data_IF_404476063305
#
_entry.id   IF_404476063305
#
_cell.length_a   1.000
_cell.length_b   1.000
_cell.length_c   1.000
_cell.angle_alpha   90.00
_cell.angle_beta   90.00
_cell.angle_gamma   90.00
#
_symmetry.space_group_name_H-M   'P 1'
#
loop_
_entity.id
_entity.type
_entity.pdbx_description
1 polymer ?
#
# COMPACT_ATOMS: atom_id res chain seq x y z
N UNK A 1 10.87 4.92 22.21
CA UNK A 1 9.38 4.42 21.96
C UNK A 1 9.57 3.77 19.89
N UNK A 2 10.05 1.95 20.30
CA UNK A 2 9.77 1.80 18.97
C UNK A 2 8.61 1.75 18.57
N UNK A 3 8.52 2.19 17.16
CA UNK A 3 6.97 2.46 16.71
C UNK A 3 6.64 0.80 16.05
N UNK A 4 6.15 0.42 16.30
CA UNK A 4 5.52 -0.73 15.70
C UNK A 4 4.84 -0.95 14.55
N UNK A 5 5.43 -1.29 13.53
CA UNK A 5 4.53 -0.87 12.23
C UNK A 5 3.65 -2.35 11.99
N UNK A 6 2.46 -1.59 11.90
CA UNK A 6 1.30 -2.57 11.62
C UNK A 6 1.41 -3.20 9.95
N UNK A 7 1.39 -4.13 9.77
CA UNK A 7 1.42 -4.82 8.40
C UNK A 7 -0.07 -4.91 8.36
N UNK A 8 -1.01 -4.66 6.73
CA UNK A 8 -2.23 -4.82 6.82
C UNK A 8 -2.21 -5.19 4.84
N UNK A 9 -3.19 -5.37 4.58
CA UNK A 9 -3.73 -5.85 3.17
C UNK A 9 -4.96 -5.82 2.61
N UNK A 10 -4.77 -6.29 1.87
CA UNK A 10 -6.27 -6.32 0.92
C UNK A 10 -6.89 -7.84 -0.15
N UNK A 11 -7.70 -8.83 0.59
CA UNK A 11 -8.37 -9.86 -0.88
C UNK A 11 -7.90 -8.72 -2.07
N UNK A 12 -7.54 -9.57 -2.66
CA UNK A 12 -8.21 -9.47 -4.42
C UNK A 12 -8.33 -10.67 -5.08
N UNK A 13 -9.34 -10.43 -6.03
CA UNK A 13 -9.70 -11.83 -7.30
C UNK A 13 -9.29 -13.41 -6.95
N UNK A 14 -7.69 -13.44 -7.18
CA UNK A 14 -7.29 -14.60 -7.20
C UNK A 14 -6.29 -14.33 -6.45
N UNK A 15 -5.55 -13.54 -5.25
CA UNK A 15 -4.38 -13.53 -4.42
C UNK A 15 -4.87 -12.42 -3.28
N UNK A 16 -3.72 -12.42 -2.87
CA UNK A 16 -3.43 -11.16 -1.85
C UNK A 16 -2.55 -10.18 -2.47
N UNK A 17 -2.94 -9.01 -1.40
CA UNK A 17 -2.13 -7.66 -1.52
C UNK A 17 -1.59 -7.22 -0.01
N UNK A 18 -0.59 -6.85 0.16
CA UNK A 18 0.10 -7.08 1.55
C UNK A 18 1.06 -5.30 1.18
N UNK A 19 0.78 -4.81 2.02
CA UNK A 19 1.14 -3.36 2.06
C UNK A 19 1.78 -3.18 3.60
N UNK A 20 3.81 -2.95 3.17
CA UNK A 20 4.64 -2.36 4.33
C UNK A 20 5.02 -1.20 4.48
N UNK A 21 5.65 -0.78 5.12
CA UNK A 21 6.39 0.52 5.40
C UNK A 21 6.76 0.88 4.44
N UNK A 22 7.73 0.33 3.42
CA UNK A 22 8.31 0.97 2.38
C UNK A 22 8.32 0.01 0.57
N UNK A 23 7.33 -0.93 0.84
CA UNK A 23 6.46 -1.63 -0.54
C UNK A 23 5.22 -2.04 -0.47
N UNK A 24 4.06 -2.14 -1.26
CA UNK A 24 3.15 -2.87 -1.40
C UNK A 24 3.69 -3.79 -2.49
N UNK A 25 2.77 -5.53 -2.09
CA UNK A 25 3.24 -6.36 -2.56
C UNK A 25 1.87 -7.14 -3.08
N UNK A 26 2.17 -6.82 -4.49
CA UNK A 26 0.79 -8.21 -4.79
C UNK A 26 0.86 -9.71 -5.33
N UNK A 27 0.34 -10.17 -5.17
CA UNK A 27 0.53 -11.70 -5.29
C UNK A 27 -0.67 -12.34 -6.00
N UNK A 28 -0.90 -12.54 -7.05
CA UNK A 28 -2.16 -13.44 -7.72
C UNK A 28 -1.81 -14.47 -8.67
N UNK A 29 -2.51 -15.55 -8.35
CA UNK A 29 -2.25 -17.25 -9.18
C UNK A 29 -2.93 -16.58 -10.73
N UNK A 30 -2.21 -17.20 -11.68
CA UNK A 30 -1.96 -16.93 -12.95
C UNK A 30 -2.96 -17.96 -13.20
N UNK A 31 -3.92 -18.14 -14.67
CA UNK A 31 -4.45 -19.32 -15.10
C UNK A 31 -4.07 -20.06 -15.29
N UNK A 32 -3.15 -20.45 -15.33
CA UNK A 32 -1.49 -21.60 -15.76
C UNK A 32 -1.04 -21.93 -14.67
N UNK A 33 -1.49 -21.30 -13.45
CA UNK A 33 -1.06 -22.44 -12.24
C UNK A 33 0.54 -21.32 -11.69
N UNK A 34 0.98 -20.60 -12.69
CA UNK A 34 1.79 -19.90 -11.41
C UNK A 34 1.63 -18.80 -11.10
N UNK A 35 2.24 -18.30 -10.03
CA UNK A 35 2.04 -16.71 -8.85
C UNK A 35 2.60 -15.53 -10.07
N UNK A 36 2.45 -14.49 -9.94
CA UNK A 36 2.96 -13.31 -10.39
C UNK A 36 2.37 -11.97 -9.59
N UNK A 37 3.78 -12.10 -9.16
CA UNK A 37 4.07 -10.51 -7.86
C UNK A 37 4.79 -9.33 -8.54
N UNK A 38 3.82 -8.13 -8.03
CA UNK A 38 4.21 -6.99 -8.38
C UNK A 38 4.74 -6.48 -7.21
N UNK A 39 5.41 -5.70 -7.21
CA UNK A 39 6.23 -4.77 -5.95
C UNK A 39 5.75 -3.66 -6.60
N UNK A 40 5.22 -2.24 -5.76
CA UNK A 40 5.07 -1.10 -5.58
C UNK A 40 5.92 -0.72 -4.92
N UNK A 41 7.00 0.29 -5.00
CA UNK A 41 7.42 0.79 -3.87
C UNK A 41 6.47 2.16 -3.13
N UNK A 42 6.46 2.54 -2.22
CA UNK A 42 5.59 3.69 -1.41
C UNK A 42 7.14 4.85 -1.16
N UNK A 43 6.37 5.70 -2.56
CA UNK A 43 7.07 6.80 -1.93
C UNK A 43 7.25 7.81 -1.00
N UNK A 44 8.30 7.77 -0.05
CA UNK A 44 8.81 8.70 1.26
C UNK A 44 7.85 10.03 1.43
N UNK A 45 7.50 10.48 0.54
CA UNK A 45 6.59 11.40 0.20
C UNK A 45 5.26 11.74 1.36
N UNK A 46 4.24 10.14 1.81
CA UNK A 46 3.63 9.95 2.86
C UNK A 46 4.01 9.84 4.23
N UNK A 47 5.40 10.29 4.29
CA UNK A 47 5.77 10.07 5.78
C UNK A 47 5.59 11.43 6.98
N UNK A 48 5.33 12.57 6.34
CA UNK A 48 6.01 13.96 6.40
C UNK A 48 4.82 14.73 7.29
N UNK A 49 4.79 15.70 7.99
CA UNK A 49 4.57 16.76 9.34
C UNK A 49 2.69 17.23 8.22
N UNK A 50 2.96 16.98 7.43
CA UNK A 50 1.52 17.29 6.31
C UNK A 50 0.02 16.72 6.74
N UNK A 51 0.39 15.56 7.24
CA UNK A 51 -0.40 14.62 7.64
C UNK A 51 -1.02 14.63 8.81
N UNK A 52 -0.51 16.02 9.48
CA UNK A 52 -0.92 16.43 11.15
C UNK A 52 -2.24 16.95 10.44
N UNK A 53 -2.81 17.45 9.52
CA UNK A 53 -4.09 18.78 9.24
C UNK A 53 -5.31 17.69 8.81
N UNK A 54 -6.36 17.51 9.41
CA UNK A 54 -7.44 16.39 8.59
C UNK A 54 -7.72 16.79 7.89
N UNK A 55 -7.98 17.98 6.68
CA UNK A 55 -8.25 18.15 5.55
C UNK A 55 -7.13 17.98 4.31
N UNK A 56 -6.40 18.17 4.70
CA UNK A 56 -4.89 18.36 3.87
C UNK A 56 -4.11 16.25 4.05
N UNK A 57 -4.69 15.79 5.44
CA UNK A 57 -4.21 14.53 5.15
C UNK A 57 -5.76 13.63 4.08
N UNK A 58 -6.55 14.01 4.44
CA UNK A 58 -7.84 13.50 3.14
C UNK A 58 -7.57 13.77 1.68
N UNK A 59 -6.99 14.40 1.35
CA UNK A 59 -6.81 15.02 0.09
C UNK A 59 -5.78 14.13 -0.66
N UNK A 60 -4.54 14.15 0.17
CA UNK A 60 -3.34 12.93 -0.17
C UNK A 60 -4.28 11.92 0.19
N UNK A 61 -4.70 10.85 0.93
CA UNK A 61 -5.38 9.51 0.72
C UNK A 61 -6.46 9.58 -0.41
N UNK A 62 -7.21 10.45 -0.51
CA UNK A 62 -7.91 10.68 -1.96
C UNK A 62 -6.60 10.30 -3.10
N UNK A 63 -5.69 11.01 -3.38
CA UNK A 63 -5.13 11.25 -4.51
C UNK A 63 -4.20 10.31 -4.30
N UNK A 64 -3.93 9.16 -3.50
CA UNK A 64 -3.38 7.99 -3.02
C UNK A 64 -4.08 6.95 -3.79
N UNK A 65 -5.56 6.81 -3.77
CA UNK A 65 -6.28 6.11 -3.58
C UNK A 65 -6.45 6.27 -5.24
N UNK A 66 -6.42 7.16 -6.05
CA UNK A 66 -6.87 7.16 -7.51
C UNK A 66 -5.48 7.14 -8.12
N UNK A 67 -4.35 7.39 -7.65
CA UNK A 67 -3.06 7.18 -8.50
C UNK A 67 -2.20 5.43 -8.30
N UNK A 68 -2.57 5.25 -6.87
CA UNK A 68 -2.24 3.79 -7.18
C UNK A 68 -3.04 2.09 -7.39
#
# INVERSE_FOLDING_TARGET
MDKRFHYGGQAVIEGVMIRGQKAAVTTVRRPGGGLVIDIRPLAAIYTGWMRRAPLIRGVIVLIEAMVI
#
